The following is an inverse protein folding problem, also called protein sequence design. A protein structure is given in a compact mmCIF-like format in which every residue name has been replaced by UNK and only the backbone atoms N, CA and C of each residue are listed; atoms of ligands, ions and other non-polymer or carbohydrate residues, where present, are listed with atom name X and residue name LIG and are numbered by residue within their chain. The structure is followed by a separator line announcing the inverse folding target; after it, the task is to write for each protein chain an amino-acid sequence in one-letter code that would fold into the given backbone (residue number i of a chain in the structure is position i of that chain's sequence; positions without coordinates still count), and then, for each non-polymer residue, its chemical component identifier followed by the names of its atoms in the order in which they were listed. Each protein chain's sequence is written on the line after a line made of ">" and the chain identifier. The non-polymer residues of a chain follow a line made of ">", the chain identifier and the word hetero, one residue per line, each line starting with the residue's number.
data_IF_599720340116
#
_entry.id   IF_599720340116
#
_cell.length_a   1.000
_cell.length_b   1.000
_cell.length_c   1.000
_cell.angle_alpha   90.00
_cell.angle_beta   90.00
_cell.angle_gamma   90.00
#
_symmetry.space_group_name_H-M   'P 1'
#
loop_
_entity.id
_entity.type
_entity.pdbx_description
1 polymer ?
#
# COMPACT_ATOMS: atom_id res chain seq x y z
N UNK A 1 -16.94 3.71 2.32
CA UNK A 1 -15.88 4.63 2.22
C UNK A 1 -15.91 4.72 3.91
N UNK A 2 -16.37 5.71 4.74
CA UNK A 2 -16.28 5.66 5.92
C UNK A 2 -16.09 4.83 6.69
N UNK A 3 -17.32 4.35 6.74
CA UNK A 3 -17.78 3.00 7.70
C UNK A 3 -16.60 1.98 7.34
N UNK A 4 -16.31 1.50 5.84
CA UNK A 4 -15.59 0.36 5.72
C UNK A 4 -13.82 1.20 6.64
N UNK A 5 -13.70 1.94 6.59
CA UNK A 5 -12.32 2.53 7.39
C UNK A 5 -12.48 2.15 9.30
N UNK A 6 -14.01 3.11 9.09
CA UNK A 6 -14.47 2.60 10.96
C UNK A 6 -14.21 1.03 11.24
N UNK A 7 -15.10 0.37 10.34
CA UNK A 7 -14.76 -1.08 10.59
C UNK A 7 -13.14 -2.12 10.75
N UNK A 8 -12.92 -1.41 9.49
CA UNK A 8 -11.06 -1.91 9.49
C UNK A 8 -10.51 -1.46 10.52
N UNK A 9 -10.67 0.04 11.54
CA UNK A 9 -10.10 0.40 12.36
C UNK A 9 -10.28 -0.45 13.94
N UNK A 10 -11.40 -1.04 13.67
CA UNK A 10 -12.36 -1.78 14.80
C UNK A 10 -11.32 -3.55 14.80
N UNK A 11 -11.40 -3.35 14.04
CA UNK A 11 -10.30 -4.65 13.59
C UNK A 11 -8.68 -4.81 14.13
N UNK A 12 -8.21 -3.65 13.87
CA UNK A 12 -7.08 -3.54 14.01
C UNK A 12 -6.81 -3.16 15.37
N UNK A 13 -7.25 -2.27 16.02
CA UNK A 13 -7.74 -2.33 17.45
C UNK A 13 -7.87 -3.25 18.14
N UNK A 14 -8.62 -4.51 17.82
CA UNK A 14 -8.50 -5.48 18.74
C UNK A 14 -7.44 -6.46 18.81
N UNK A 15 -6.93 -6.47 17.98
CA UNK A 15 -5.68 -6.91 17.31
C UNK A 15 -4.82 -6.08 18.19
N UNK A 16 -4.31 -4.84 18.87
CA UNK A 16 -3.66 -4.15 19.68
C UNK A 16 -3.09 -3.03 18.55
N UNK A 17 -3.13 -2.99 17.03
CA UNK A 17 -2.43 -2.54 15.89
C UNK A 17 -3.47 -1.13 15.74
N UNK A 18 -2.49 0.11 15.84
CA UNK A 18 -3.33 1.31 15.42
C UNK A 18 -3.32 1.42 14.27
N UNK A 19 -4.63 1.91 13.62
CA UNK A 19 -4.86 2.60 12.45
C UNK A 19 -4.68 4.03 12.19
N UNK A 20 -3.33 4.75 11.36
CA UNK A 20 -3.22 6.32 11.27
C UNK A 20 -3.86 6.14 9.95
N UNK A 21 -4.67 7.67 9.77
CA UNK A 21 -4.91 7.86 8.57
C UNK A 21 -4.47 9.04 8.26
N UNK A 22 -3.52 8.96 7.04
CA UNK A 22 -3.11 10.29 6.33
C UNK A 22 -3.66 11.19 5.45
N UNK A 23 -3.76 12.14 5.77
CA UNK A 23 -4.69 13.11 5.10
C UNK A 23 -3.78 14.11 3.82
N UNK A 24 -3.70 13.49 2.18
CA UNK A 24 -2.83 15.02 1.62
C UNK A 24 -2.65 14.07 0.33
N UNK A 25 -1.39 14.30 -0.27
CA UNK A 25 -0.75 13.96 -1.26
C UNK A 25 -0.08 12.63 -0.83
N UNK A 26 -0.31 11.42 -1.70
CA UNK A 26 0.00 10.47 -0.12
C UNK A 26 1.48 9.92 -0.36
N UNK A 27 2.56 10.56 -1.84
CA UNK A 27 3.91 10.40 -1.74
C UNK A 27 4.80 11.55 -0.75
N UNK A 28 4.23 12.49 -0.59
CA UNK A 28 4.58 13.55 0.78
C UNK A 28 4.26 12.75 1.92
N UNK A 29 2.53 12.36 2.31
CA UNK A 29 2.79 11.83 3.58
C UNK A 29 3.19 10.90 3.99
N UNK A 30 3.51 10.10 3.23
CA UNK A 30 4.21 8.82 3.28
C UNK A 30 5.65 8.67 3.52
N UNK A 31 6.23 9.98 2.79
CA UNK A 31 7.57 10.38 3.39
C UNK A 31 7.55 10.98 4.36
N UNK A 32 6.82 11.99 4.67
CA UNK A 32 7.01 12.50 5.94
C UNK A 32 6.91 11.62 7.85
N UNK A 33 5.79 10.46 7.00
CA UNK A 33 5.46 9.59 7.69
C UNK A 33 6.49 8.47 7.91
N UNK A 34 7.24 8.00 6.90
CA UNK A 34 8.07 6.80 7.40
C UNK A 34 9.65 7.61 8.15
N UNK A 35 9.87 9.13 7.68
CA UNK A 35 11.02 9.63 8.37
C UNK A 35 10.77 9.56 9.53
N UNK A 36 9.28 10.38 9.95
CA UNK A 36 9.26 10.52 11.66
C UNK A 36 9.51 9.20 12.10
N UNK A 37 8.95 7.91 11.92
CA UNK A 37 8.98 6.71 12.63
C UNK A 37 10.22 5.42 12.22
N UNK A 38 11.13 6.53 11.46
CA UNK A 38 12.23 5.34 11.20
C UNK A 38 11.77 4.24 10.48
N UNK A 39 10.99 4.24 9.75
CA UNK A 39 10.10 2.94 8.54
C UNK A 39 11.34 2.52 7.87
N UNK A 40 11.24 1.33 7.63
CA UNK A 40 12.23 0.35 7.29
C UNK A 40 11.47 -0.18 5.79
N UNK A 41 10.38 -0.68 5.56
CA UNK A 41 9.97 -1.56 5.18
C UNK A 41 8.32 -0.92 4.98
N UNK A 42 7.97 -0.83 3.46
CA UNK A 42 6.58 -1.03 3.44
C UNK A 42 5.93 -1.56 2.80
N UNK A 43 4.81 -2.32 2.99
CA UNK A 43 3.62 -3.62 2.35
C UNK A 43 2.72 -2.78 1.67
N UNK A 44 2.52 -3.45 0.37
CA UNK A 44 0.88 -2.59 -0.22
C UNK A 44 0.99 -3.90 -1.34
N UNK A 45 -0.77 -3.63 -1.61
CA UNK A 45 -1.10 -4.24 -2.55
C UNK A 45 -1.15 -3.84 -4.14
N UNK A 46 -0.72 -4.49 -5.08
CA UNK A 46 -0.37 -3.86 -5.98
C UNK A 46 -1.70 -3.80 -7.12
N UNK A 47 -1.66 -2.62 -7.72
CA UNK A 47 -2.77 -2.05 -8.21
C UNK A 47 -2.56 -2.18 -10.33
N UNK A 48 -3.24 -2.11 -10.98
CA UNK A 48 -2.89 -2.51 -12.27
C UNK A 48 -3.27 -0.90 -13.50
N UNK A 49 -3.90 -0.17 -12.28
CA UNK A 49 -4.24 1.13 -12.94
C UNK A 49 -3.36 2.00 -13.22
N UNK A 50 -3.76 2.78 -14.21
CA UNK A 50 -2.16 4.08 -14.99
C UNK A 50 -2.41 4.93 -14.07
N UNK A 51 -3.46 5.35 -13.04
CA UNK A 51 -3.25 6.47 -12.15
C UNK A 51 -2.60 5.75 -10.82
N UNK A 52 -2.58 4.43 -10.49
CA UNK A 52 -2.13 4.21 -9.87
C UNK A 52 -0.62 3.94 -9.41
N UNK A 53 -0.47 3.68 -10.95
CA UNK A 53 1.35 2.48 -10.92
C UNK A 53 2.15 4.44 -11.46
N UNK A 54 1.34 5.63 -11.68
CA UNK A 54 1.76 6.52 -11.31
C UNK A 54 2.51 7.54 -9.73
N UNK A 55 1.15 6.96 -8.67
CA UNK A 55 1.38 7.30 -7.70
C UNK A 55 2.53 6.20 -7.32
N UNK A 56 2.45 5.16 -7.25
CA UNK A 56 3.47 3.53 -6.91
C UNK A 56 4.82 4.46 -7.26
N UNK A 57 4.98 5.05 -8.23
CA UNK A 57 6.15 5.45 -8.85
C UNK A 57 7.13 6.66 -8.35
N UNK A 58 5.83 7.59 -7.87
CA UNK A 58 5.90 9.03 -6.80
C UNK A 58 6.80 8.34 -5.58
N UNK A 59 5.85 7.63 -5.17
CA UNK A 59 5.97 6.88 -3.70
C UNK A 59 7.72 6.01 -3.74
N UNK A 60 8.09 5.29 -4.55
CA UNK A 60 9.08 4.82 -4.62
C UNK A 60 10.26 6.09 -4.95
N UNK A 61 10.25 6.90 -5.94
CA UNK A 61 11.11 8.00 -5.50
C UNK A 61 11.55 8.89 -4.24
N UNK A 62 10.22 9.13 -3.60
CA UNK A 62 10.41 9.86 -2.80
C UNK A 62 10.82 8.66 -1.11
N UNK A 63 10.63 7.84 -1.25
CA UNK A 63 11.02 6.75 -0.53
C UNK A 63 12.06 5.48 -0.80
N UNK A 64 13.47 6.26 -1.38
CA UNK A 64 14.53 5.40 -1.89
C UNK A 64 15.37 4.88 -0.87
N UNK A 65 15.35 4.89 0.65
CA UNK A 65 15.95 4.76 1.70
C UNK A 65 15.38 3.56 2.28
N UNK A 66 13.85 2.97 1.89
CA UNK A 66 13.00 1.96 2.45
C UNK A 66 12.57 0.98 1.51
N UNK A 67 12.51 -0.33 1.99
CA UNK A 67 12.04 -1.55 1.27
C UNK A 67 10.98 -1.58 0.98
N UNK A 68 10.37 -1.52 -0.70
CA UNK A 68 9.20 -1.40 -0.94
C UNK A 68 8.36 -2.99 -1.35
N UNK A 69 7.87 -3.41 -1.15
CA UNK A 69 7.07 -4.90 -1.10
C UNK A 69 5.82 -4.73 -1.60
N UNK A 70 5.55 -4.97 -3.42
CA UNK A 70 3.93 -5.16 -3.29
C UNK A 70 3.56 -6.56 -3.69
N UNK A 71 2.33 -6.58 -3.22
CA UNK A 71 1.10 -8.16 -3.70
C UNK A 71 0.13 -7.94 -4.56
N UNK A 72 0.43 -9.17 -5.25
CA UNK A 72 -1.41 -9.24 -5.85
C UNK A 72 -2.45 -10.05 -5.16
N UNK A 73 -3.68 -9.46 -5.19
CA UNK A 73 -4.70 -9.42 -3.73
C UNK A 73 -5.80 -9.35 -4.50
N UNK A 74 -6.15 -8.89 -5.26
CA UNK A 74 -7.29 -8.32 -5.56
C UNK A 74 -8.14 -9.55 -6.43
N UNK A 75 -7.37 -10.52 -7.16
CA UNK A 75 -7.68 -11.37 -8.22
C UNK A 75 -8.34 -13.12 -7.57
N UNK A 76 -9.19 -14.09 -7.83
CA UNK A 76 -9.37 -14.89 -7.14
C UNK A 76 -8.47 -16.60 -7.36
N UNK A 77 -7.59 -15.78 -8.30
CA UNK A 77 -6.34 -16.64 -9.08
C UNK A 77 -5.29 -15.63 -9.49
N UNK A 78 -4.12 -16.31 -8.52
CA UNK A 78 -3.12 -15.43 -8.69
C UNK A 78 -2.67 -15.55 -10.48
N UNK A 79 -1.85 -14.56 -11.04
CA UNK A 79 -1.53 -14.70 -11.84
C UNK A 79 -0.38 -15.31 -12.03
N UNK A 80 0.43 -16.23 -11.38
CA UNK A 80 1.38 -17.19 -11.63
C UNK A 80 0.55 -18.54 -11.73
N UNK A 81 -0.63 -18.58 -11.29
CA UNK A 81 -1.31 -19.47 -11.52
C UNK A 81 -2.44 -20.21 -12.45
N UNK A 82 -1.93 -19.39 -13.72
CA UNK A 82 -2.44 -18.76 -15.23
C UNK A 82 -1.56 -20.22 -15.50
N UNK A 83 -2.23 -20.51 -16.74
CA UNK A 83 -1.83 -21.55 -17.51
C UNK A 83 -1.39 -21.10 -18.46
N UNK A 84 -1.10 -19.70 -18.84
CA UNK A 84 -0.90 -19.02 -20.00
C UNK A 84 0.04 -17.56 -19.36
N UNK A 85 0.85 -17.02 -19.86
CA UNK A 85 1.89 -15.88 -19.50
C UNK A 85 0.89 -14.93 -19.36
N UNK A 86 0.57 -14.07 -18.02
CA UNK A 86 -0.55 -13.05 -17.82
C UNK A 86 0.83 -11.84 -17.09
N UNK A 87 0.46 -10.48 -18.26
CA UNK A 87 1.15 -9.31 -18.01
C UNK A 87 0.98 -8.56 -17.87
N UNK A 88 1.43 -7.57 -16.55
CA UNK A 88 0.62 -6.23 -16.27
C UNK A 88 1.18 -5.30 -17.12
#
# INVERSE_FOLDING_TARGET
>A
MRESLDDLREQLEEAGIPLDELHGEVGERLADYAKEYNVSKLYYHDLEGTEERKIEQDIQNRLSGVEIESFIGDHLIHPEDLPFPFTL
#
